data_IF_199221925117
#
_entry.id   IF_199221925117
#
_cell.length_a   1.000
_cell.length_b   1.000
_cell.length_c   1.000
_cell.angle_alpha   90.00
_cell.angle_beta   90.00
_cell.angle_gamma   90.00
#
_symmetry.space_group_name_H-M   'P 1'
#
loop_
_entity.id
_entity.type
_entity.pdbx_description
1 polymer ?
#
# COMPACT_ATOMS: atom_id res chain seq x y z
N UNK A 1 -11.57 -17.59 20.02
CA UNK A 1 -12.48 -16.79 20.23
C UNK A 1 -11.98 -15.36 20.13
N UNK A 2 -11.06 -14.83 21.06
CA UNK A 2 -10.31 -13.88 21.02
C UNK A 2 -9.89 -12.84 20.14
N UNK A 3 -9.03 -13.87 19.04
CA UNK A 3 -8.40 -13.59 18.14
C UNK A 3 -9.50 -12.84 16.53
N UNK A 4 -10.30 -13.56 16.94
CA UNK A 4 -11.86 -13.79 15.58
C UNK A 4 -12.36 -12.04 15.89
N UNK A 5 -12.94 -12.01 17.33
CA UNK A 5 -13.13 -11.05 18.02
C UNK A 5 -12.42 -9.28 17.41
N UNK A 6 -10.73 -9.62 18.12
CA UNK A 6 -9.98 -9.05 17.29
C UNK A 6 -10.17 -7.74 15.54
N UNK A 7 -9.69 -9.17 14.95
CA UNK A 7 -9.98 -8.78 13.50
C UNK A 7 -11.52 -8.25 12.84
N UNK A 8 -12.49 -8.73 13.69
CA UNK A 8 -13.37 -8.14 13.10
C UNK A 8 -13.61 -6.38 13.72
N UNK A 9 -13.32 -6.32 14.46
CA UNK A 9 -12.98 -4.98 15.37
C UNK A 9 -12.45 -3.97 14.19
N UNK A 10 -11.30 -4.48 14.52
CA UNK A 10 -10.51 -3.82 13.48
C UNK A 10 -10.95 -3.74 11.94
N UNK A 11 -11.17 -4.55 11.36
CA UNK A 11 -12.00 -4.61 9.72
C UNK A 11 -12.99 -3.31 9.71
N UNK A 12 -13.33 -2.95 10.83
CA UNK A 12 -14.81 -2.17 11.16
C UNK A 12 -14.20 -0.47 11.52
N UNK A 13 -13.33 -0.83 12.26
CA UNK A 13 -12.64 1.01 12.75
C UNK A 13 -11.59 0.95 11.94
N UNK A 14 -10.44 0.25 11.02
CA UNK A 14 -9.61 0.61 9.62
C UNK A 14 -10.57 1.07 8.51
N UNK A 15 -11.63 0.94 8.35
CA UNK A 15 -12.96 1.29 6.89
C UNK A 15 -13.68 2.67 7.81
N UNK A 16 -13.85 3.06 8.96
CA UNK A 16 -14.15 4.23 9.30
C UNK A 16 -13.03 4.67 8.87
N UNK A 17 -11.92 4.90 9.62
CA UNK A 17 -10.42 5.53 9.17
C UNK A 17 -10.45 5.76 7.81
N UNK A 18 -10.52 4.84 7.26
CA UNK A 18 -10.60 5.30 5.93
C UNK A 18 -11.40 6.27 5.17
N UNK A 19 -12.37 5.67 5.54
CA UNK A 19 -13.70 6.95 4.91
C UNK A 19 -13.02 8.48 5.37
N UNK A 20 -12.83 8.44 7.08
CA UNK A 20 -12.64 9.84 7.15
C UNK A 20 -10.99 10.95 6.95
N UNK A 21 -9.93 9.75 6.26
CA UNK A 21 -8.89 10.39 5.70
C UNK A 21 -9.28 10.45 4.32
N UNK A 22 -10.37 9.67 3.50
CA UNK A 22 -10.32 10.07 2.29
C UNK A 22 -11.16 11.30 2.13
N UNK A 23 -12.30 11.12 3.11
CA UNK A 23 -13.04 12.88 3.34
C UNK A 23 -12.21 13.89 3.28
N UNK A 24 -11.18 13.82 3.96
CA UNK A 24 -10.19 15.23 4.57
C UNK A 24 -9.38 15.08 3.19
N UNK A 25 -9.28 14.27 2.27
CA UNK A 25 -7.67 14.35 1.53
C UNK A 25 -8.24 15.06 0.47
N UNK A 26 -6.93 15.86 0.14
CA UNK A 26 -6.69 16.36 -1.61
C UNK A 26 -6.31 15.25 -2.65
N UNK A 27 -7.61 15.13 -3.28
CA UNK A 27 -7.50 14.02 -4.81
C UNK A 27 -6.39 13.99 -5.56
N UNK A 28 -5.98 15.56 -5.36
CA UNK A 28 -5.34 15.32 -6.49
C UNK A 28 -3.64 15.01 -6.28
N UNK A 29 -3.22 15.37 -4.81
CA UNK A 29 -1.89 15.12 -4.18
C UNK A 29 -2.02 14.12 -3.54
N UNK A 30 -2.94 13.05 -3.45
CA UNK A 30 -2.93 11.93 -2.96
C UNK A 30 -3.52 10.58 -3.21
N UNK A 31 -3.19 9.68 -3.33
CA UNK A 31 -3.99 8.38 -3.69
C UNK A 31 -5.17 8.14 -2.92
N UNK A 32 -6.36 7.10 -2.92
CA UNK A 32 -7.54 6.93 -1.92
C UNK A 32 -6.59 5.91 -1.04
N UNK A 33 -7.04 6.30 0.22
CA UNK A 33 -6.94 5.48 1.20
C UNK A 33 -7.64 4.49 1.72
N UNK A 34 -7.43 3.01 1.57
CA UNK A 34 -7.59 1.59 1.71
C UNK A 34 -7.93 1.19 3.22
N UNK A 35 -8.93 0.54 3.65
CA UNK A 35 -9.03 0.42 5.13
C UNK A 35 -7.66 -0.72 5.61
N UNK A 36 -7.25 -1.32 4.20
CA UNK A 36 -5.84 -2.39 4.47
C UNK A 36 -4.59 -1.54 5.00
N UNK A 37 -4.72 -0.25 4.40
CA UNK A 37 -4.18 0.98 4.62
C UNK A 37 -3.21 1.33 6.25
N UNK A 38 -4.67 0.79 7.15
CA UNK A 38 -4.45 1.32 8.53
C UNK A 38 -5.20 -0.41 9.50
N UNK A 39 -5.57 -1.45 8.61
CA UNK A 39 -5.98 -2.65 9.83
C UNK A 39 -4.04 -3.58 9.67
N UNK A 40 -3.74 -3.40 11.26
CA UNK A 40 -2.62 -4.25 11.39
C UNK A 40 -2.75 -5.89 10.81
N UNK A 41 -3.83 -6.21 10.87
CA UNK A 41 -4.13 -8.09 10.15
C UNK A 41 -3.88 -7.82 8.60
N UNK A 42 -3.92 -6.63 7.94
CA UNK A 42 -4.21 -6.84 6.36
C UNK A 42 -2.61 -6.18 6.31
N UNK A 43 -1.65 -7.17 6.79
CA UNK A 43 -0.17 -6.95 6.01
C UNK A 43 -0.18 -7.01 4.59
N UNK A 44 0.09 -5.42 4.34
CA UNK A 44 0.51 -4.74 3.13
C UNK A 44 1.49 -5.67 2.16
N UNK A 45 1.10 -6.66 1.54
CA UNK A 45 2.11 -7.36 0.30
C UNK A 45 2.66 -5.81 -0.21
N UNK A 46 3.61 -5.26 -0.03
CA UNK A 46 4.70 -3.97 0.07
C UNK A 46 5.11 -5.29 -1.21
N UNK A 47 4.98 -4.84 -2.68
CA UNK A 47 5.71 -5.88 -3.48
C UNK A 47 6.68 -5.27 -3.38
N UNK A 48 7.60 -6.45 -2.46
CA UNK A 48 9.27 -6.37 -2.60
C UNK A 48 9.71 -5.94 -3.46
N UNK A 49 9.53 -4.88 -4.39
CA UNK A 49 10.32 -4.22 -5.70
C UNK A 49 12.29 -4.33 -5.06
N UNK A 50 12.85 -4.97 -5.91
CA UNK A 50 13.66 -5.22 -5.66
C UNK A 50 14.52 -3.74 -5.38
N UNK A 51 15.26 -3.08 -4.27
CA UNK A 51 15.91 -2.03 -4.48
C UNK A 51 16.07 -1.48 -5.61
N UNK A 52 16.20 -0.44 -6.08
CA UNK A 52 17.04 0.15 -6.74
C UNK A 52 18.38 0.60 -6.42
N UNK A 53 19.78 -0.33 -6.91
CA UNK A 53 20.74 0.20 -6.31
C UNK A 53 22.01 0.27 -7.90
N UNK A 54 23.16 0.93 -7.72
CA UNK A 54 23.76 1.04 -8.65
C UNK A 54 23.94 -0.07 -9.67
N UNK A 55 23.85 -0.90 -9.26
CA UNK A 55 24.81 -2.62 -9.73
C UNK A 55 23.34 -2.92 -10.44
N UNK A 56 22.26 -2.43 -10.44
CA UNK A 56 20.63 -3.07 -11.01
C UNK A 56 19.93 -2.38 -11.79
N UNK A 57 20.50 -0.92 -12.07
CA UNK A 57 20.05 0.02 -12.96
C UNK A 57 20.48 0.16 -14.04
N UNK A 58 21.40 -0.67 -14.51
CA UNK A 58 21.50 -1.06 -15.98
C UNK A 58 20.94 -2.02 -16.81
N UNK A 59 20.47 -2.88 -15.72
CA UNK A 59 19.48 -3.85 -16.39
C UNK A 59 17.80 -3.15 -16.82
N UNK A 60 17.72 -2.41 -16.03
CA UNK A 60 16.46 -1.45 -16.19
C UNK A 60 16.96 -0.26 -17.57
N UNK A 61 17.95 0.42 -17.44
CA UNK A 61 18.43 0.92 -18.83
C UNK A 61 18.42 0.13 -20.41
N UNK A 62 18.51 -1.08 -20.15
CA UNK A 62 18.99 -2.19 -20.89
C UNK A 62 17.35 -2.06 -21.57
N UNK A 63 16.47 -2.85 -20.41
CA UNK A 63 14.85 -3.00 -20.78
C UNK A 63 13.96 -2.20 -21.18
N UNK A 64 14.56 -0.59 -21.18
CA UNK A 64 13.76 0.48 -21.39
C UNK A 64 14.50 1.09 -22.57
N UNK A 65 15.34 0.91 -22.89
CA UNK A 65 15.97 1.47 -24.10
C UNK A 65 16.50 0.63 -25.08
N UNK A 66 16.84 -0.60 -24.76
CA UNK A 66 17.52 -1.66 -25.64
C UNK A 66 16.61 -2.41 -26.51
N UNK A 67 15.44 -1.84 -27.56
CA UNK A 67 14.71 -2.34 -28.36
C UNK A 67 14.84 -1.86 -29.68
N UNK A 68 15.71 -1.40 -30.26
CA UNK A 68 15.82 -0.84 -31.96
C UNK A 68 16.41 -1.82 -32.11
#
# INVERSE_FOLDING_TARGET
MAEARGRANWAQTSTVLALIANVNRDPKKTRAFRPADFNPFETRRRRRGVPLVAENLDVLKAGVWGAR
#
